data_IF_946409893537
#
_entry.id   IF_946409893537
#
_cell.length_a   1.000
_cell.length_b   1.000
_cell.length_c   1.000
_cell.angle_alpha   90.00
_cell.angle_beta   90.00
_cell.angle_gamma   90.00
#
_symmetry.space_group_name_H-M   'P 1'
#
loop_
_entity.id
_entity.type
_entity.pdbx_description
1 polymer ?
#
# COMPACT_ATOMS: atom_id res chain seq x y z
N UNK A 1 -21.65 14.33 2.18
CA UNK A 1 -20.39 14.57 2.20
C UNK A 1 -19.80 13.29 1.45
N UNK A 2 -19.05 13.35 0.67
CA UNK A 2 -18.08 12.08 -0.10
C UNK A 2 -17.64 11.09 1.14
N UNK A 3 -18.04 10.01 0.48
CA UNK A 3 -17.43 9.12 1.58
C UNK A 3 -15.76 9.03 0.97
N UNK A 4 -15.19 8.97 2.63
CA UNK A 4 -13.15 8.61 1.98
C UNK A 4 -12.65 7.97 0.75
N UNK A 5 -13.52 6.85 0.55
CA UNK A 5 -13.34 5.81 -0.61
C UNK A 5 -13.55 6.68 -1.78
N UNK A 6 -14.89 7.43 -2.16
CA UNK A 6 -14.96 8.33 -3.58
C UNK A 6 -13.80 9.27 -3.09
N UNK A 7 -12.97 9.94 -2.39
CA UNK A 7 -12.00 11.10 -2.77
C UNK A 7 -11.32 10.10 -3.06
N UNK A 8 -10.82 9.16 -2.09
CA UNK A 8 -9.64 8.33 -2.65
C UNK A 8 -9.56 7.93 -4.05
N UNK A 9 -10.34 7.22 -4.34
CA UNK A 9 -10.23 6.86 -6.12
C UNK A 9 -10.54 8.64 -6.89
N UNK A 10 -10.95 9.54 -6.78
CA UNK A 10 -10.87 10.64 -7.19
C UNK A 10 -9.55 11.57 -7.15
N UNK A 11 -8.65 11.17 -6.40
CA UNK A 11 -7.39 11.61 -6.25
C UNK A 11 -6.70 10.48 -7.06
N UNK A 12 -6.75 9.16 -6.84
CA UNK A 12 -6.30 8.06 -7.60
C UNK A 12 -6.37 8.45 -9.54
N UNK A 13 -7.67 8.96 -9.57
CA UNK A 13 -8.06 8.90 -11.12
C UNK A 13 -7.71 10.24 -11.19
N UNK A 14 -7.32 11.24 -10.78
CA UNK A 14 -6.96 12.78 -11.21
C UNK A 14 -5.25 12.10 -11.74
N UNK A 15 -4.59 11.34 -10.78
CA UNK A 15 -3.28 11.35 -11.13
C UNK A 15 -2.89 10.24 -12.43
N UNK A 16 -4.16 9.14 -12.41
CA UNK A 16 -3.71 8.72 -13.23
C UNK A 16 -4.20 8.93 -14.86
N UNK A 17 -5.08 10.18 -14.79
CA UNK A 17 -5.34 10.93 -15.96
C UNK A 17 -4.09 12.07 -16.30
N UNK A 18 -3.38 12.27 -15.64
CA UNK A 18 -2.07 13.06 -15.60
C UNK A 18 -1.06 12.44 -16.28
N UNK A 19 -0.62 11.34 -15.58
CA UNK A 19 0.36 10.79 -16.06
C UNK A 19 0.39 10.19 -17.42
N UNK A 20 -1.51 9.71 -17.90
CA UNK A 20 -1.54 9.44 -18.99
C UNK A 20 -0.96 8.08 -19.60
N UNK A 21 -1.52 7.82 -20.67
CA UNK A 21 -1.24 6.03 -21.05
C UNK A 21 0.17 5.54 -20.53
N UNK A 22 1.13 6.31 -21.08
CA UNK A 22 2.56 6.03 -21.44
C UNK A 22 3.46 6.17 -20.25
N UNK A 23 2.94 6.46 -19.25
CA UNK A 23 3.93 6.62 -17.57
C UNK A 23 2.63 5.73 -16.63
N UNK A 24 1.51 5.60 -16.83
CA UNK A 24 0.93 4.63 -16.46
C UNK A 24 1.56 3.07 -16.39
N UNK A 25 2.12 2.81 -17.44
CA UNK A 25 2.60 1.45 -17.88
C UNK A 25 4.04 1.81 -16.90
N UNK A 26 4.63 2.67 -16.55
CA UNK A 26 5.66 2.28 -15.97
C UNK A 26 5.75 2.52 -14.19
N UNK A 27 4.82 3.21 -13.54
CA UNK A 27 4.23 3.15 -12.33
C UNK A 27 3.42 2.21 -11.70
N UNK A 28 3.45 1.50 -10.54
CA UNK A 28 2.40 0.75 -9.67
C UNK A 28 1.80 1.66 -8.42
N UNK A 29 0.62 2.17 -8.31
CA UNK A 29 -0.45 2.61 -7.42
C UNK A 29 -0.30 1.52 -5.70
N UNK A 30 0.03 2.37 -5.01
CA UNK A 30 0.52 1.32 -3.91
C UNK A 30 -0.15 2.71 -2.65
N UNK A 31 0.39 2.27 -1.31
CA UNK A 31 0.26 2.56 -0.01
C UNK A 31 -1.24 3.11 0.25
N UNK A 32 -1.65 3.88 1.45
CA UNK A 32 -2.75 3.81 2.04
C UNK A 32 -4.07 4.03 1.39
N UNK A 33 -3.63 4.76 0.03
CA UNK A 33 -5.03 5.01 -1.04
C UNK A 33 -5.22 3.98 -1.54
N UNK A 34 -4.54 3.14 -1.87
CA UNK A 34 -5.00 1.71 -2.38
C UNK A 34 -5.58 0.59 -2.05
N UNK A 35 -5.74 0.99 -0.12
CA UNK A 35 -6.31 0.06 0.47
C UNK A 35 -8.15 -0.29 -0.05
N UNK A 36 -8.65 0.83 -0.16
CA UNK A 36 -10.17 0.59 -0.48
C UNK A 36 -10.31 -0.21 -1.58
N UNK A 37 -9.08 -0.38 -2.70
CA UNK A 37 -9.05 -0.97 -4.07
C UNK A 37 -9.15 -2.20 -4.01
N UNK A 38 -8.54 -2.95 -2.96
CA UNK A 38 -7.71 -4.07 -2.61
C UNK A 38 -9.11 -5.01 -1.56
N UNK A 39 -9.45 -4.39 -0.84
CA UNK A 39 -10.87 -4.89 -0.01
C UNK A 39 -12.25 -4.70 -0.75
N UNK A 40 -12.83 -6.16 -0.70
CA UNK A 40 -13.97 -6.70 -1.27
C UNK A 40 -15.31 -6.64 -0.10
N UNK A 41 -14.81 -6.17 1.02
CA UNK A 41 -16.07 -6.41 2.21
C UNK A 41 -16.46 -4.95 2.49
N UNK A 42 -17.80 -4.61 1.72
CA UNK A 42 -18.65 -3.37 2.23
C UNK A 42 -18.50 -2.72 3.24
N UNK A 43 -18.53 -3.33 4.43
CA UNK A 43 -18.58 -2.74 5.67
C UNK A 43 -17.64 -2.15 5.83
N UNK A 44 -16.26 -2.67 5.89
CA UNK A 44 -14.99 -2.47 6.33
C UNK A 44 -14.37 -1.36 4.97
N UNK A 45 -15.05 -1.29 4.05
CA UNK A 45 -14.79 0.01 2.68
C UNK A 45 -14.92 1.06 3.33
N UNK A 46 -16.10 1.14 4.74
CA UNK A 46 -16.87 2.10 4.73
C UNK A 46 -15.53 2.60 5.93
N UNK A 47 -15.42 2.13 6.74
CA UNK A 47 -14.34 2.21 7.91
C UNK A 47 -12.69 2.68 7.35
N UNK A 48 -12.44 2.87 6.13
CA UNK A 48 -11.18 3.03 6.00
C UNK A 48 -10.94 4.76 5.59
N UNK A 49 -9.66 5.11 6.40
CA UNK A 49 -8.89 5.59 6.90
C UNK A 49 -8.62 6.90 5.23
N UNK A 50 -9.40 8.49 5.39
CA UNK A 50 -8.37 9.01 4.24
C UNK A 50 -7.24 9.14 4.53
N UNK A 51 -6.18 9.49 3.85
CA UNK A 51 -4.83 9.59 3.06
C UNK A 51 -5.23 10.98 2.07
N UNK A 52 -3.96 12.07 2.03
CA UNK A 52 -3.67 13.22 1.43
C UNK A 52 -2.83 13.08 0.12
N UNK A 53 -2.26 11.68 -0.05
CA UNK A 53 -1.61 11.55 -0.86
C UNK A 53 -1.64 10.39 -1.99
N UNK A 54 -1.20 10.18 -3.12
CA UNK A 54 -1.11 8.80 -3.55
C UNK A 54 0.39 8.88 -3.87
N UNK A 55 0.67 7.20 -3.04
CA UNK A 55 2.34 6.57 -3.59
C UNK A 55 1.76 5.83 -5.09
N UNK A 56 3.27 6.11 -5.27
CA UNK A 56 3.56 5.27 -6.71
C UNK A 56 4.71 4.93 -6.48
N UNK A 57 5.27 2.74 -6.74
CA UNK A 57 6.59 2.92 -7.28
C UNK A 57 7.11 2.95 -8.70
N UNK A 58 7.96 3.24 -9.10
CA UNK A 58 8.57 3.49 -10.24
C UNK A 58 9.70 2.63 -10.56
N UNK A 59 10.24 1.84 -11.16
CA UNK A 59 11.26 1.57 -12.17
C UNK A 59 11.96 2.53 -12.92
N UNK A 60 13.24 2.79 -12.13
CA UNK A 60 14.13 3.80 -12.65
C UNK A 60 15.38 3.51 -13.01
N UNK A 61 16.43 3.29 -14.04
CA UNK A 61 17.92 2.63 -14.40
C UNK A 61 18.59 4.06 -13.87
N UNK A 62 18.59 3.98 -12.40
CA UNK A 62 19.58 4.65 -11.97
C UNK A 62 19.27 6.34 -11.40
N UNK A 63 20.10 6.99 -11.28
CA UNK A 63 20.04 8.87 -11.44
C UNK A 63 19.76 9.33 -12.40
N UNK A 64 19.91 8.95 -13.68
CA UNK A 64 19.94 9.77 -15.45
C UNK A 64 18.21 9.12 -15.16
N UNK A 65 17.78 7.69 -14.91
CA UNK A 65 16.59 7.42 -15.28
C UNK A 65 15.43 8.15 -14.38
N UNK A 66 16.15 8.16 -13.14
CA UNK A 66 15.10 9.14 -12.48
C UNK A 66 15.22 10.62 -13.08
N UNK A 67 15.77 11.20 -13.14
CA UNK A 67 16.12 12.61 -13.62
C UNK A 67 15.55 12.88 -14.75
N UNK A 68 15.34 11.71 -15.80
CA UNK A 68 14.39 11.24 -16.91
C UNK A 68 12.97 11.95 -16.84
N UNK A 69 12.72 10.67 -16.03
CA UNK A 69 11.04 10.22 -15.86
C UNK A 69 10.60 11.68 -14.86
N UNK A 70 11.31 12.10 -13.89
CA UNK A 70 10.94 13.80 -13.20
C UNK A 70 10.70 14.89 -14.32
N UNK A 71 11.55 15.00 -15.11
CA UNK A 71 11.53 15.77 -16.68
C UNK A 71 9.94 15.56 -16.96
N UNK A 72 9.77 14.41 -17.63
CA UNK A 72 8.31 13.83 -17.52
C UNK A 72 7.26 14.25 -17.37
N UNK A 73 7.62 13.64 -15.63
CA UNK A 73 5.97 14.20 -14.67
C UNK A 73 5.86 15.78 -14.96
N UNK A 74 7.00 16.74 -15.21
CA UNK A 74 6.58 18.15 -14.77
C UNK A 74 5.63 18.70 -16.12
N UNK A 75 6.41 18.24 -17.33
CA UNK A 75 5.14 17.88 -19.03
C UNK A 75 4.31 17.60 -18.39
N UNK A 76 3.65 16.91 -17.71
CA UNK A 76 2.68 16.42 -17.41
C UNK A 76 1.68 17.14 -16.38
N UNK A 77 2.47 18.45 -15.72
CA UNK A 77 2.19 19.72 -14.59
C UNK A 77 2.38 18.83 -13.19
N UNK A 78 2.67 18.38 -12.84
CA UNK A 78 4.03 17.63 -11.93
C UNK A 78 4.64 18.79 -11.22
N UNK A 79 4.56 19.38 -10.49
CA UNK A 79 5.98 20.05 -9.64
C UNK A 79 6.36 19.85 -8.36
N UNK A 80 7.59 20.09 -7.82
CA UNK A 80 8.28 20.15 -7.00
C UNK A 80 8.08 21.30 -5.59
N UNK A 81 7.89 21.25 -4.68
CA UNK A 81 7.58 21.88 -3.67
C UNK A 81 8.99 22.19 -2.92
N UNK A 82 9.81 23.42 -2.50
CA UNK A 82 10.52 23.68 -1.31
C UNK A 82 10.28 23.74 -0.35
N UNK A 83 8.74 23.76 0.04
CA UNK A 83 8.06 23.72 1.45
C UNK A 83 8.27 21.77 1.76
N UNK A 84 8.17 20.93 0.86
CA UNK A 84 8.10 19.49 1.26
C UNK A 84 9.59 19.32 1.56
N UNK A 85 9.24 18.47 2.52
CA UNK A 85 10.30 17.49 2.99
C UNK A 85 10.40 16.05 2.58
N UNK A 86 9.69 15.11 2.07
CA UNK A 86 10.09 14.04 1.01
C UNK A 86 10.59 14.02 -0.27
N UNK A 87 11.75 13.77 -0.49
CA UNK A 87 12.15 14.37 -1.45
C UNK A 87 11.94 13.60 -2.99
N UNK A 88 10.75 12.63 -2.58
CA UNK A 88 10.04 11.74 -4.04
C UNK A 88 8.90 12.45 -4.18
N UNK A 89 8.37 13.62 -3.66
CA UNK A 89 7.29 14.03 -3.45
C UNK A 89 6.67 15.33 -4.52
N UNK A 90 6.34 15.26 -5.38
CA UNK A 90 5.35 16.12 -6.19
C UNK A 90 3.96 16.81 -6.11
N UNK A 91 3.85 17.65 -6.67
CA UNK A 91 2.48 17.97 -6.29
C UNK A 91 1.69 18.35 -7.57
N UNK A 92 0.37 17.86 -8.03
CA UNK A 92 -0.65 17.91 -8.92
C UNK A 92 -1.95 18.40 -8.54
N UNK A 93 -1.81 20.02 -8.74
CA UNK A 93 -2.90 21.31 -8.58
C UNK A 93 -3.44 20.72 -6.71
N UNK A 94 -2.34 21.19 -6.10
CA UNK A 94 -1.90 20.66 -5.27
C UNK A 94 -2.39 19.14 -4.08
N UNK A 95 -2.33 18.41 -4.86
CA UNK A 95 -2.56 16.92 -4.50
C UNK A 95 -1.06 16.80 -4.72
N UNK A 96 -0.40 15.77 -3.59
CA UNK A 96 0.75 15.19 -2.93
C UNK A 96 0.65 13.87 -3.63
N UNK A 97 2.08 13.62 -4.69
CA UNK A 97 2.10 12.48 -5.04
C UNK A 97 3.59 12.04 -4.99
N UNK A 98 3.70 10.66 -4.12
CA UNK A 98 5.04 10.20 -4.02
C UNK A 98 5.66 8.87 -5.01
N UNK A 99 6.47 9.81 -5.89
CA UNK A 99 6.83 8.81 -6.41
C UNK A 99 7.98 8.10 -6.24
N UNK A 100 8.05 6.63 -5.81
CA UNK A 100 9.19 5.66 -5.07
C UNK A 100 9.72 5.41 -6.08
N UNK A 101 11.04 5.66 -5.93
CA UNK A 101 12.07 4.73 -7.16
C UNK A 101 12.26 3.46 -6.36
N UNK A 102 12.11 2.13 -6.82
CA UNK A 102 12.75 0.49 -6.95
C UNK A 102 13.95 0.25 -6.11
N UNK A 103 14.86 1.35 -6.92
CA UNK A 103 16.46 1.62 -6.43
C UNK A 103 16.70 2.13 -4.88
N UNK A 104 17.33 1.84 -3.97
CA UNK A 104 17.50 2.26 -3.04
C UNK A 104 18.73 3.48 -2.96
N UNK A 105 20.18 3.38 -3.86
CA UNK A 105 20.85 3.98 -4.15
C UNK A 105 20.32 5.63 -5.28
N UNK A 106 19.10 5.95 -5.11
CA UNK A 106 18.55 6.81 -5.48
C UNK A 106 17.94 7.88 -4.41
N UNK A 107 17.14 7.27 -3.30
CA UNK A 107 16.78 8.14 -2.77
C UNK A 107 17.66 7.93 -1.17
N UNK A 108 18.32 6.95 -1.30
CA UNK A 108 18.83 6.18 -0.09
C UNK A 108 17.71 5.67 1.04
N UNK A 109 16.74 5.44 0.33
CA UNK A 109 16.15 4.60 1.23
C UNK A 109 14.95 3.84 0.12
N UNK A 110 14.65 2.67 0.07
CA UNK A 110 13.81 1.82 -0.56
C UNK A 110 12.77 0.89 0.38
N UNK A 111 11.79 0.29 -0.26
CA UNK A 111 11.02 -0.83 0.72
C UNK A 111 11.54 -2.23 -0.09
N UNK A 112 12.44 -3.06 -0.11
CA UNK A 112 12.96 -4.18 -0.39
C UNK A 112 11.81 -5.31 -1.41
N UNK A 113 10.66 -5.14 -1.16
CA UNK A 113 9.75 -5.40 -2.07
C UNK A 113 8.95 -4.73 -3.01
N UNK A 114 9.73 -3.41 -3.84
CA UNK A 114 9.09 -2.88 -4.37
C UNK A 114 9.66 -3.55 -5.74
N UNK A 115 10.61 -4.05 -6.06
CA UNK A 115 11.09 -4.51 -7.32
C UNK A 115 10.23 -5.61 -7.70
N UNK A 116 9.87 -6.46 -6.82
CA UNK A 116 9.01 -8.04 -7.38
C UNK A 116 7.64 -7.33 -7.30
N UNK A 117 6.87 -6.30 -6.34
CA UNK A 117 5.66 -5.73 -6.48
C UNK A 117 5.33 -5.10 -7.74
N UNK A 118 6.52 -4.36 -8.61
CA UNK A 118 6.29 -3.70 -10.15
C UNK A 118 6.13 -4.87 -10.43
N UNK A 119 6.88 -5.82 -10.81
CA UNK A 119 6.88 -7.12 -11.40
C UNK A 119 5.65 -8.10 -11.68
N UNK A 120 4.85 -8.00 -10.20
CA UNK A 120 3.42 -9.09 -10.23
C UNK A 120 2.10 -7.91 -9.82
N UNK A 121 2.48 -6.58 -10.23
CA UNK A 121 1.41 -5.43 -10.63
C UNK A 121 0.21 -6.10 -11.66
N UNK A 122 -0.68 -6.11 -11.06
CA UNK A 122 -1.77 -6.02 -11.68
C UNK A 122 -2.56 -4.93 -12.41
N UNK A 123 -3.33 -5.14 -13.55
CA UNK A 123 -4.06 -4.09 -14.04
C UNK A 123 -5.79 -3.98 -13.27
N UNK A 124 -6.01 -3.05 -12.58
CA UNK A 124 -7.11 -2.38 -11.72
C UNK A 124 -7.83 -1.55 -12.97
N UNK A 125 -9.01 -1.97 -13.23
CA UNK A 125 -9.61 -1.25 -13.62
C UNK A 125 -10.22 0.14 -12.90
N UNK A 126 -9.74 1.11 -12.75
CA UNK A 126 -10.26 2.45 -11.86
C UNK A 126 -11.88 2.80 -12.53
N UNK A 127 -12.17 3.27 -13.91
CA UNK A 127 -13.02 4.08 -14.59
C UNK A 127 -13.28 3.52 -15.91
N UNK A 128 -14.20 3.58 -16.54
CA UNK A 128 -14.09 2.97 -17.51
C UNK A 128 -13.19 2.83 -19.19
N UNK A 129 -12.62 4.29 -18.88
CA UNK A 129 -11.41 4.73 -19.96
C UNK A 129 -9.89 4.41 -19.25
N UNK A 130 -10.57 4.35 -17.97
CA UNK A 130 -8.91 4.00 -16.91
C UNK A 130 -8.47 2.81 -16.52
N UNK A 131 -7.76 2.12 -16.73
CA UNK A 131 -6.91 0.87 -16.15
C UNK A 131 -5.72 1.49 -15.82
N UNK A 132 -5.49 1.32 -14.49
CA UNK A 132 -4.23 1.53 -13.29
C UNK A 132 -2.98 0.09 -13.43
N UNK A 133 -2.20 0.04 -12.97
CA UNK A 133 -1.34 -1.33 -12.33
C UNK A 133 -1.10 -0.99 -10.83
N UNK A 134 -1.91 -2.11 -10.08
CA UNK A 134 -2.30 -2.06 -8.67
C UNK A 134 -1.30 -3.04 -7.74
N UNK A 135 -0.63 -2.85 -7.13
CA UNK A 135 0.03 -3.85 -6.40
C UNK A 135 -0.93 -5.26 -5.52
N UNK A 136 -0.49 -6.65 -5.91
CA UNK A 136 -1.49 -7.37 -5.44
C UNK A 136 -1.08 -7.35 -3.45
N UNK A 137 -2.52 -7.91 -3.33
CA UNK A 137 -2.71 -7.69 -1.60
C UNK A 137 -1.47 -8.15 -0.53
N UNK A 138 -0.66 -9.77 -1.32
CA UNK A 138 0.62 -10.02 -0.41
C UNK A 138 1.42 -9.27 -0.63
N UNK A 139 1.58 -8.19 -1.78
CA UNK A 139 2.63 -7.72 -1.79
C UNK A 139 2.24 -6.19 -0.91
N UNK A 140 1.05 -6.03 -0.82
CA UNK A 140 0.62 -4.37 0.20
C UNK A 140 0.70 -4.65 1.28
N UNK A 141 0.41 -5.96 2.13
CA UNK A 141 1.10 -6.54 3.34
C UNK A 141 2.41 -6.70 3.94
N UNK A 142 3.48 -7.26 2.44
CA UNK A 142 4.98 -6.97 2.59
C UNK A 142 5.34 -5.53 2.71
N UNK A 143 4.72 -4.63 1.95
CA UNK A 143 5.36 -3.26 1.80
C UNK A 143 5.24 -2.83 3.05
N UNK A 144 3.67 -2.87 3.81
CA UNK A 144 3.21 -2.18 5.40
C UNK A 144 4.16 -2.86 6.39
N UNK A 145 4.08 -4.11 6.45
CA UNK A 145 5.07 -4.98 7.25
C UNK A 145 6.53 -3.85 6.91
N UNK A 146 6.50 -4.39 6.30
CA UNK A 146 8.41 -3.17 6.02
C UNK A 146 8.58 -2.17 6.51
N UNK A 147 7.13 -1.07 6.19
CA UNK A 147 7.39 0.27 6.39
C UNK A 147 6.95 0.46 7.76
N UNK A 148 6.22 -0.48 8.66
CA UNK A 148 5.76 -0.60 10.05
C UNK A 148 7.12 -1.09 11.27
N UNK A 149 8.06 -2.12 10.39
CA UNK A 149 9.18 -2.07 10.95
C UNK A 149 9.89 -0.52 10.96
N UNK A 150 10.30 0.19 10.31
CA UNK A 150 10.96 1.57 10.13
C UNK A 150 10.48 2.30 10.27
N UNK A 151 9.20 2.83 10.70
CA UNK A 151 8.98 4.20 11.22
C UNK A 151 7.56 3.77 12.21
N UNK A 152 7.54 2.72 12.22
CA UNK A 152 6.12 2.11 13.54
C UNK A 152 6.30 2.57 14.63
N UNK A 153 7.75 2.72 15.36
CA UNK A 153 7.76 3.16 16.54
C UNK A 153 7.09 1.54 17.19
N UNK A 154 7.11 0.37 16.94
CA UNK A 154 6.77 -0.64 17.63
C UNK A 154 5.51 -0.57 17.97
N UNK A 155 4.75 0.62 17.77
CA UNK A 155 3.29 0.72 18.32
C UNK A 155 2.29 0.66 17.29
N UNK A 156 1.37 -0.73 17.56
CA UNK A 156 0.73 -0.58 16.45
C UNK A 156 -1.00 0.27 16.59
N UNK A 157 -1.04 0.72 17.63
CA UNK A 157 -2.05 1.77 17.75
C UNK A 157 -1.99 3.05 16.72
N UNK A 158 -0.77 3.44 17.06
CA UNK A 158 -0.20 4.57 16.44
C UNK A 158 0.15 4.61 14.69
N UNK A 159 0.43 3.37 14.44
CA UNK A 159 0.68 3.55 13.04
C UNK A 159 -0.24 3.43 12.33
N UNK A 160 -0.54 4.05 10.97
CA UNK A 160 -1.58 3.99 9.55
C UNK A 160 -1.07 2.44 8.51
N UNK A 161 0.08 2.45 8.86
CA UNK A 161 0.28 1.10 8.34
C UNK A 161 0.22 -0.19 8.60
N UNK A 162 -0.25 -0.45 10.38
CA UNK A 162 -0.93 -1.36 10.95
C UNK A 162 -2.05 -0.95 11.11
N UNK A 163 -2.94 -0.17 10.62
CA UNK A 163 -4.28 0.22 10.43
C UNK A 163 -4.66 -0.61 8.96
N UNK A 164 -3.89 0.04 8.09
CA UNK A 164 -4.18 -0.56 6.76
C UNK A 164 -3.87 -2.07 6.92
N UNK A 165 -3.40 -2.74 6.89
CA UNK A 165 -3.11 -4.00 7.12
C UNK A 165 -4.21 -5.01 7.82
N UNK A 166 -4.62 -3.89 9.37
CA UNK A 166 -5.46 -4.40 9.44
C UNK A 166 -6.78 -4.53 9.12
N UNK A 167 -7.01 -3.49 8.14
CA UNK A 167 -8.74 -3.49 7.46
C UNK A 167 -8.43 -4.22 6.04
N UNK A 168 -7.25 -4.75 5.58
CA UNK A 168 -6.93 -5.62 4.40
C UNK A 168 -7.61 -7.25 5.02
N UNK A 169 -6.76 -7.67 5.78
CA UNK A 169 -7.13 -8.51 6.94
C UNK A 169 -8.74 -9.03 7.09
N UNK A 170 -9.25 -7.83 7.76
CA UNK A 170 -10.69 -7.71 7.89
C UNK A 170 -11.40 -7.81 6.76
N UNK A 171 -11.26 -7.08 5.75
CA UNK A 171 -12.22 -6.48 4.34
C UNK A 171 -11.73 -7.59 3.39
N UNK A 172 -10.78 -8.69 3.05
CA UNK A 172 -10.52 -8.85 2.00
C UNK A 172 -10.53 -10.69 2.41
N UNK A 173 -11.81 -11.71 2.32
CA UNK A 173 -11.17 -13.02 2.64
C UNK A 173 -10.74 -14.29 1.85
N UNK A 174 -10.30 -13.60 0.50
CA UNK A 174 -8.92 -13.99 -0.19
C UNK A 174 -7.83 -13.99 -0.14
N UNK A 175 -7.35 -13.29 0.97
CA UNK A 175 -5.98 -12.68 1.96
C UNK A 175 -5.32 -13.71 2.21
N UNK A 176 -5.57 -14.69 2.74
CA UNK A 176 -5.30 -15.94 3.64
C UNK A 176 -4.61 -17.17 2.58
N UNK A 177 -5.29 -17.50 1.31
CA UNK A 177 -5.52 -17.99 0.15
C UNK A 177 -4.32 -17.70 -0.83
N UNK A 178 -4.03 -15.80 -1.27
CA UNK A 178 -3.54 -15.51 -1.92
C UNK A 178 -2.11 -15.04 -1.26
N UNK A 179 -1.76 -15.12 0.12
CA UNK A 179 -0.42 -15.16 0.45
C UNK A 179 -0.03 -16.54 0.14
N UNK A 180 -0.78 -17.61 1.07
CA UNK A 180 -0.56 -19.05 0.91
C UNK A 180 0.10 -19.18 -0.47
N UNK A 181 -0.43 -18.90 -1.97
CA UNK A 181 -0.22 -19.08 -3.44
C UNK A 181 1.13 -18.47 -3.90
N UNK A 182 1.18 -17.17 -2.45
CA UNK A 182 2.20 -16.53 -3.18
C UNK A 182 4.28 -17.12 -3.19
N UNK A 183 5.04 -16.63 -4.08
CA UNK A 183 6.17 -16.70 -4.05
C UNK A 183 6.98 -17.07 -2.32
N UNK A 184 7.34 -18.47 -2.27
CA UNK A 184 7.93 -18.46 -0.58
C UNK A 184 8.54 -17.86 0.10
N UNK A 185 9.35 -16.91 -0.52
CA UNK A 185 10.05 -15.85 0.34
C UNK A 185 8.96 -14.39 0.85
N UNK A 186 8.14 -14.40 -0.01
CA UNK A 186 6.79 -13.37 0.34
C UNK A 186 6.35 -14.03 1.29
N UNK A 187 5.91 -15.05 1.26
CA UNK A 187 4.81 -15.77 2.15
C UNK A 187 5.06 -16.01 3.35
N UNK A 188 6.85 -16.24 3.42
CA UNK A 188 7.70 -16.98 4.23
C UNK A 188 7.55 -15.59 5.92
N UNK A 189 8.02 -14.49 4.97
CA UNK A 189 8.61 -13.27 5.61
C UNK A 189 6.73 -12.37 6.18
N UNK A 190 6.07 -12.24 5.60
CA UNK A 190 4.67 -11.74 5.72
C UNK A 190 4.36 -13.26 7.13
N UNK A 191 4.37 -14.57 7.17
CA UNK A 191 3.63 -15.19 8.07
C UNK A 191 4.99 -14.94 9.12
N UNK A 192 6.09 -14.82 9.56
CA UNK A 192 7.17 -14.65 10.42
C UNK A 192 6.23 -12.87 11.00
N UNK A 193 6.33 -11.87 10.05
CA UNK A 193 5.85 -10.63 10.45
C UNK A 193 4.38 -10.86 11.36
N UNK A 194 3.32 -11.12 10.31
CA UNK A 194 2.25 -11.42 11.45
C UNK A 194 2.36 -12.75 12.61
N UNK A 195 3.37 -13.20 12.94
CA UNK A 195 3.60 -13.92 14.32
C UNK A 195 3.99 -13.10 15.17
N UNK A 196 4.87 -11.93 14.49
CA UNK A 196 5.78 -11.38 15.95
C UNK A 196 4.16 -10.37 16.01
N UNK A 197 3.78 -9.65 15.40
CA UNK A 197 2.48 -9.21 15.60
C UNK A 197 1.15 -9.13 16.86
N UNK A 198 1.26 -10.72 16.18
CA UNK A 198 0.40 -11.82 17.70
C UNK A 198 0.91 -11.98 18.73
N UNK A 199 2.53 -11.89 18.98
CA UNK A 199 3.06 -11.73 20.13
C UNK A 199 3.02 -10.12 20.94
N UNK A 200 2.74 -9.21 20.05
CA UNK A 200 2.76 -7.58 20.87
C UNK A 200 1.47 -7.52 21.71
N UNK A 201 1.66 -6.94 22.99
CA UNK A 201 0.36 -6.66 23.87
C UNK A 201 -0.58 -5.52 23.75
N UNK A 202 -0.37 -4.88 22.82
CA UNK A 202 -1.08 -3.74 22.07
C UNK A 202 -2.08 -4.34 21.16
N UNK A 203 -1.76 -5.71 19.91
CA UNK A 203 -2.31 -5.87 19.15
C UNK A 203 -4.09 -6.31 19.00
N UNK A 204 -4.34 -6.52 20.20
CA UNK A 204 -5.84 -6.83 20.40
C UNK A 204 -6.75 -5.43 20.62
N UNK A 205 -5.69 -4.57 21.30
CA UNK A 205 -6.76 -2.59 21.22
C UNK A 205 -6.35 -2.53 19.99
N UNK A 206 -5.54 -3.02 18.43
CA UNK A 206 -5.27 -1.93 17.44
C UNK A 206 -6.32 -2.66 16.62
N UNK A 207 -6.67 -4.31 16.62
CA UNK A 207 -7.36 -4.90 16.11
C UNK A 207 -9.26 -4.25 16.78
N UNK A 208 -9.56 -4.20 17.54
CA UNK A 208 -10.67 -4.08 18.53
C UNK A 208 -10.75 -2.08 18.15
N UNK A 209 -9.93 -1.35 17.95
CA UNK A 209 -10.06 -0.14 17.33
C UNK A 209 -10.59 -0.41 15.61
N UNK A 210 -9.80 -0.92 14.60
CA UNK A 210 -9.96 -0.97 13.50
C UNK A 210 -11.46 -1.34 12.87
N UNK A 211 -11.97 -2.84 13.60
CA UNK A 211 -13.11 -3.20 13.60
C UNK A 211 -14.37 -2.76 14.20
N UNK A 212 -14.37 -1.80 15.01
CA UNK A 212 -15.16 -0.49 15.68
C UNK A 212 -15.68 -1.51 17.22
N UNK A 213 -14.66 -1.92 17.22
CA UNK A 213 -15.12 -3.08 18.46
C UNK A 213 -16.16 -4.28 18.56
N UNK A 214 -16.34 -4.55 17.06
CA UNK A 214 -17.14 -5.37 16.76
C UNK A 214 -16.92 -7.34 17.18
N UNK A 215 -17.36 -8.20 18.20
CA UNK A 215 -16.79 -9.11 18.72
C UNK A 215 -16.72 -10.19 17.41
N UNK A 216 -17.73 -10.25 16.76
CA UNK A 216 -17.85 -11.06 15.37
C UNK A 216 -16.45 -11.00 14.43
N UNK A 217 -16.05 -9.32 14.22
CA UNK A 217 -15.12 -9.42 13.40
C UNK A 217 -13.51 -9.91 14.20
N UNK A 218 -13.82 -9.20 15.27
CA UNK A 218 -12.05 -9.20 16.35
C UNK A 218 -11.75 -10.78 16.26
N UNK A 219 -13.02 -11.86 16.01
CA UNK A 219 -12.38 -13.08 16.33
C UNK A 219 -11.92 -13.57 14.67
N UNK A 220 -12.59 -13.00 13.47
CA UNK A 220 -12.34 -12.93 12.28
C UNK A 220 -10.99 -12.97 11.92
N UNK A 221 -10.30 -11.58 12.25
CA UNK A 221 -9.35 -10.61 12.28
C UNK A 221 -8.28 -11.66 12.65
N UNK A 222 -8.45 -12.07 14.34
CA UNK A 222 -7.61 -12.99 14.87
C UNK A 222 -7.54 -14.11 13.92
N UNK A 223 -8.23 -15.37 13.53
CA UNK A 223 -8.38 -16.39 12.63
C UNK A 223 -7.66 -16.47 11.87
N UNK A 224 -7.72 -15.14 11.13
CA UNK A 224 -7.06 -15.03 9.81
C UNK A 224 -5.41 -14.44 10.06
N UNK A 225 -5.66 -13.61 11.01
CA UNK A 225 -3.57 -13.41 11.41
C UNK A 225 -3.09 -14.72 11.75
N UNK A 226 -3.80 -15.52 12.84
CA UNK A 226 -3.18 -17.03 12.76
C UNK A 226 -2.90 -17.79 11.81
N UNK A 227 -4.18 -17.88 11.01
CA UNK A 227 -3.55 -18.71 9.82
C UNK A 227 -2.82 -18.32 8.82
N UNK A 228 -2.06 -16.81 8.44
CA UNK A 228 -1.20 -16.23 7.95
C UNK A 228 -0.15 -16.39 8.52
N UNK A 229 0.22 -16.58 9.75
CA UNK A 229 1.57 -17.01 10.68
C UNK A 229 1.77 -18.38 10.65
N UNK A 230 0.60 -18.96 10.50
CA UNK A 230 1.19 -20.39 10.28
C UNK A 230 1.65 -20.90 9.03
N UNK A 231 1.55 -20.06 7.83
CA UNK A 231 1.95 -20.31 6.38
C UNK A 231 3.48 -20.45 6.58
N UNK A 232 4.20 -20.05 7.68
CA UNK A 232 5.70 -20.26 7.12
C UNK A 232 5.88 -21.97 7.57
N UNK A 233 6.55 -22.11 6.90
CA UNK A 233 7.23 -23.74 6.44
C UNK A 233 8.06 -23.82 7.63
N UNK A 234 8.69 -24.21 8.70
CA UNK A 234 8.86 -25.08 9.88
C UNK A 234 10.31 -25.42 9.27
N UNK A 235 11.10 -24.53 8.97
CA UNK A 235 12.47 -25.03 8.14
C UNK A 235 13.13 -26.52 8.54
#
# INVERSE_FOLDING_TARGET
MARAQDQLINMIETVARALGTELLEEVVFVGGCTTGLLISDEVTKEGIRYTDDVDLIVNVAGYAGWHSFQEQLRDKGFTVSLDDEVICRMRLDGLMVDFMPDDKDILGFSNRWYKQALESAQDYRLAEDIVIRLLTSPFFIATKLEAYKGRGNNDPLASHDMEDILNLVDGRPELVTEIQVADKRLRDFIAEEIGRLLDHDLIDYAIQGVVMGDPGRVNLVFERLEKISGLSDPG
#
